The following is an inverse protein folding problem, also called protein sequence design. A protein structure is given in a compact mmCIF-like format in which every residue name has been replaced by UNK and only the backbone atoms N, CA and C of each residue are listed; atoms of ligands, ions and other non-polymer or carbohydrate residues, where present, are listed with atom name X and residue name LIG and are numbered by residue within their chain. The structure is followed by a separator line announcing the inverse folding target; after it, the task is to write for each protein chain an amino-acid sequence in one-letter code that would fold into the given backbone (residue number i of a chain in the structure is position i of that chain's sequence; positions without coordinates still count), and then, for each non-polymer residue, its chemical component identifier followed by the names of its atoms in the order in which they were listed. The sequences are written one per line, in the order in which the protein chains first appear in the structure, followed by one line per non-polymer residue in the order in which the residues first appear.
data_IF_777452151177
#
_entry.id   IF_777452151177
#
_cell.length_a   1.000
_cell.length_b   1.000
_cell.length_c   1.000
_cell.angle_alpha   90.00
_cell.angle_beta   90.00
_cell.angle_gamma   90.00
#
_symmetry.space_group_name_H-M   'P 1'
#
loop_
_entity.id
_entity.type
_entity.pdbx_description
1 polymer ?
#
# COMPACT_ATOMS: atom_id res chain seq x y z
N UNK A 1 45.99 -3.96 25.24
CA UNK A 1 45.74 -4.01 26.30
C UNK A 1 44.40 -3.02 26.54
N UNK A 2 43.05 -3.39 26.56
CA UNK A 2 42.33 -2.69 26.82
C UNK A 2 42.38 -1.55 27.98
N UNK A 3 42.29 -0.29 27.65
CA UNK A 3 42.12 1.02 28.39
C UNK A 3 40.96 0.92 29.43
N UNK A 4 40.64 1.16 30.36
CA UNK A 4 39.34 2.17 30.92
C UNK A 4 39.61 3.44 30.82
N UNK A 5 38.37 3.81 30.48
CA UNK A 5 38.02 5.47 29.97
C UNK A 5 38.00 5.95 31.15
N UNK A 6 37.86 5.64 32.39
CA UNK A 6 38.43 6.80 33.63
C UNK A 6 39.37 6.70 34.06
N UNK A 7 40.81 6.05 33.48
CA UNK A 7 41.93 5.99 33.73
C UNK A 7 42.95 6.78 32.95
N UNK A 8 41.84 7.64 31.88
CA UNK A 8 42.61 8.31 30.32
C UNK A 8 43.01 9.53 30.91
N UNK A 9 43.90 10.26 30.93
CA UNK A 9 44.92 11.61 30.97
C UNK A 9 43.45 12.60 29.71
N UNK A 10 43.27 13.79 30.48
CA UNK A 10 42.43 14.95 29.72
C UNK A 10 42.49 15.00 28.09
N UNK A 11 44.22 14.71 27.71
CA UNK A 11 44.68 15.07 25.89
C UNK A 11 45.07 13.46 25.73
N UNK A 12 44.33 12.48 26.32
CA UNK A 12 44.40 11.17 25.87
C UNK A 12 42.60 10.70 25.37
N UNK A 13 41.61 11.48 26.45
CA UNK A 13 40.29 11.86 26.23
C UNK A 13 39.84 12.36 24.60
N UNK A 14 40.77 13.74 24.43
CA UNK A 14 40.35 14.50 23.12
C UNK A 14 40.87 13.15 22.46
N UNK A 15 42.36 13.08 22.40
CA UNK A 15 42.54 11.68 21.19
C UNK A 15 41.67 10.63 21.03
N UNK A 16 40.96 9.72 22.21
CA UNK A 16 39.90 9.32 21.82
C UNK A 16 38.94 9.53 20.84
N UNK A 17 38.30 10.64 21.40
CA UNK A 17 37.00 11.63 20.35
C UNK A 17 37.39 11.29 19.43
N UNK A 18 38.81 11.88 18.84
CA UNK A 18 39.03 12.12 17.44
C UNK A 18 39.23 10.80 17.17
N UNK A 19 39.53 9.43 17.38
CA UNK A 19 39.72 8.11 17.06
C UNK A 19 38.65 7.76 16.77
N UNK A 20 37.20 8.20 17.56
CA UNK A 20 35.99 7.63 17.53
C UNK A 20 35.12 7.96 15.88
N UNK A 21 35.61 8.66 15.80
CA UNK A 21 35.24 9.28 14.34
C UNK A 21 35.69 8.53 12.96
N UNK A 22 36.86 7.82 13.31
CA UNK A 22 37.40 6.41 12.18
C UNK A 22 37.05 5.34 12.25
N UNK A 23 36.37 4.43 11.19
CA UNK A 23 35.90 3.57 11.09
C UNK A 23 36.71 2.52 11.80
N UNK A 24 36.81 1.95 12.81
CA UNK A 24 37.26 0.53 12.79
C UNK A 24 39.05 0.87 13.55
N UNK A 25 38.98 1.67 14.04
CA UNK A 25 40.02 2.14 14.95
C UNK A 25 40.45 1.96 16.27
N UNK A 26 39.29 2.41 16.75
CA UNK A 26 38.73 2.05 18.33
C UNK A 26 37.41 0.97 18.23
N UNK A 27 37.17 0.33 19.27
CA UNK A 27 36.11 -0.35 20.04
C UNK A 27 35.98 -0.09 21.27
N UNK A 28 34.60 0.12 21.55
CA UNK A 28 34.68 0.26 22.72
C UNK A 28 33.81 -0.33 23.73
N UNK A 29 33.94 -1.42 24.85
CA UNK A 29 32.73 -2.22 25.36
C UNK A 29 32.58 -1.74 26.49
N UNK A 30 31.53 -2.06 26.76
CA UNK A 30 30.87 -1.24 28.17
C UNK A 30 30.86 -2.39 28.95
N UNK A 31 31.00 -2.53 29.88
CA UNK A 31 30.67 -3.63 31.56
C UNK A 31 30.47 -2.99 32.00
N UNK A 32 29.14 -3.84 32.43
CA UNK A 32 28.30 -3.23 33.72
C UNK A 32 28.76 -4.14 34.97
N UNK A 33 29.49 -3.93 36.23
CA UNK A 33 29.65 -4.26 37.01
C UNK A 33 27.93 -4.46 38.18
N UNK A 34 27.57 -5.50 38.75
CA UNK A 34 26.80 -5.42 39.53
C UNK A 34 27.30 -5.54 40.92
N UNK A 35 27.28 -4.85 42.00
CA UNK A 35 27.50 -5.05 43.15
C UNK A 35 25.89 -5.46 43.90
N UNK A 36 25.83 -6.38 44.93
CA UNK A 36 24.74 -6.94 45.30
C UNK A 36 24.79 -6.85 46.84
N UNK A 37 24.59 -5.97 47.71
CA UNK A 37 24.14 -6.04 49.20
C UNK A 37 22.90 -6.56 49.55
N UNK A 38 23.17 -7.41 50.59
CA UNK A 38 21.73 -7.71 51.85
C UNK A 38 21.45 -6.66 52.28
N UNK A 39 20.30 -6.35 52.07
CA UNK A 39 19.80 -5.03 53.24
C UNK A 39 19.47 -5.18 54.90
N UNK A 40 19.37 -4.83 55.60
CA UNK A 40 18.96 -5.50 57.00
C UNK A 40 17.97 -6.57 57.09
N UNK A 41 16.47 -5.95 56.13
CA UNK A 41 15.82 -6.89 56.09
C UNK A 41 15.79 -8.20 55.47
N UNK A 42 16.84 -8.11 54.49
CA UNK A 42 17.47 -9.57 53.42
C UNK A 42 18.00 -10.88 54.97
N UNK A 43 19.23 -9.62 55.57
CA UNK A 43 19.36 -10.15 56.66
C UNK A 43 19.06 -10.83 57.76
N UNK A 44 17.72 -10.25 57.88
CA UNK A 44 16.33 -11.00 58.99
C UNK A 44 15.83 -12.22 58.74
N UNK A 45 15.43 -11.91 57.10
CA UNK A 45 14.80 -13.04 56.43
C UNK A 45 15.48 -14.28 55.99
N UNK A 46 16.98 -13.91 55.72
CA UNK A 46 17.82 -15.30 55.78
C UNK A 46 18.22 -16.30 56.74
N UNK A 47 18.04 -15.27 58.25
CA UNK A 47 18.16 -15.78 59.48
C UNK A 47 16.72 -16.33 59.91
N UNK A 48 15.90 -16.13 59.40
CA UNK A 48 15.16 -17.04 59.86
C UNK A 48 14.48 -18.31 59.38
N UNK A 49 13.76 -19.09 60.43
CA UNK A 49 13.71 -20.15 59.87
C UNK A 49 12.61 -20.76 58.90
N UNK A 50 12.97 -20.07 57.67
CA UNK A 50 11.49 -20.81 56.34
C UNK A 50 11.49 -22.15 56.58
N UNK A 51 10.26 -22.19 57.08
CA UNK A 51 9.74 -23.64 56.76
C UNK A 51 9.15 -23.51 55.58
N UNK A 52 9.76 -24.61 54.73
CA UNK A 52 9.25 -25.18 53.46
C UNK A 52 8.26 -26.00 53.71
N UNK A 53 6.82 -25.35 53.88
CA UNK A 53 6.10 -26.68 53.63
C UNK A 53 5.57 -26.68 52.21
N UNK A 54 5.23 -27.52 51.89
CA UNK A 54 4.51 -28.40 50.81
C UNK A 54 3.65 -27.51 50.15
N UNK A 55 4.01 -26.35 49.26
CA UNK A 55 3.26 -26.02 48.28
C UNK A 55 2.84 -26.45 47.70
N UNK A 56 1.28 -25.97 46.98
CA UNK A 56 0.68 -26.60 45.29
C UNK A 56 1.20 -25.91 44.62
N UNK A 57 1.93 -26.06 43.68
CA UNK A 57 2.09 -24.76 42.49
C UNK A 57 1.35 -24.55 41.41
N UNK A 58 0.63 -25.83 41.12
CA UNK A 58 -0.19 -26.19 39.63
C UNK A 58 -1.16 -26.69 40.00
N UNK A 59 -2.00 -26.69 40.18
CA UNK A 59 -3.62 -27.27 40.05
C UNK A 59 -3.83 -28.29 38.44
N UNK A 60 -3.99 -29.89 38.74
CA UNK A 60 -3.62 -30.59 37.37
C UNK A 60 -5.04 -31.57 37.99
N UNK A 61 -5.54 -32.12 36.97
CA UNK A 61 -6.68 -32.78 36.63
C UNK A 61 -6.56 -33.73 37.62
N UNK A 62 -5.26 -34.85 38.28
CA UNK A 62 -4.64 -35.56 39.12
C UNK A 62 -4.86 -35.29 40.69
N UNK A 63 -4.40 -34.11 40.53
CA UNK A 63 -4.64 -32.88 41.93
C UNK A 63 -5.79 -32.93 42.83
N UNK A 64 -6.83 -33.27 41.38
CA UNK A 64 -8.39 -32.40 41.63
C UNK A 64 -9.04 -33.62 41.70
N UNK A 65 -8.59 -35.20 41.40
CA UNK A 65 -9.29 -36.47 41.73
C UNK A 65 -9.31 -36.75 43.36
N UNK A 66 -8.38 -36.47 43.71
CA UNK A 66 -7.95 -37.09 44.96
C UNK A 66 -7.84 -35.86 46.07
N UNK A 67 -8.63 -35.89 47.26
CA UNK A 67 -8.72 -35.00 48.31
C UNK A 67 -8.15 -34.68 48.97
N UNK A 68 -7.11 -35.80 49.33
CA UNK A 68 -5.91 -35.55 50.03
C UNK A 68 -4.44 -35.14 49.43
N UNK A 69 -4.87 -34.64 47.95
CA UNK A 69 -3.91 -34.34 47.45
C UNK A 69 -3.62 -32.82 47.52
N UNK A 70 -4.96 -32.12 47.57
CA UNK A 70 -4.79 -31.02 47.97
C UNK A 70 -5.86 -29.96 49.20
N UNK A 71 -6.37 -30.78 49.98
CA UNK A 71 -7.04 -30.79 51.16
C UNK A 71 -6.12 -30.19 52.31
N UNK A 72 -6.14 -29.28 52.79
CA UNK A 72 -5.42 -28.91 54.24
C UNK A 72 -3.70 -28.09 53.44
N UNK A 73 -3.69 -28.49 51.90
CA UNK A 73 -2.15 -27.55 51.76
C UNK A 73 -2.25 -26.14 51.22
N UNK A 74 -1.56 -25.29 51.30
CA UNK A 74 -1.18 -24.34 50.82
C UNK A 74 -1.07 -24.44 49.45
N UNK A 75 -1.61 -23.40 48.51
CA UNK A 75 -1.57 -23.04 47.30
C UNK A 75 -0.25 -21.84 47.37
N UNK A 76 0.43 -21.93 46.24
CA UNK A 76 1.35 -20.86 45.76
C UNK A 76 0.52 -19.52 45.45
N UNK A 77 0.51 -18.59 45.95
CA UNK A 77 0.03 -17.01 45.59
C UNK A 77 0.99 -16.87 44.49
N UNK A 78 0.17 -16.64 43.62
CA UNK A 78 0.59 -15.37 42.57
C UNK A 78 0.65 -14.06 42.03
N UNK A 79 1.57 -13.76 41.74
CA UNK A 79 1.62 -12.38 41.61
C UNK A 79 1.24 -11.68 40.50
N UNK A 80 -0.06 -11.29 40.83
CA UNK A 80 -0.84 -10.75 39.73
C UNK A 80 -0.29 -9.56 38.52
N UNK A 81 0.88 -8.87 39.61
CA UNK A 81 1.82 -7.62 39.15
C UNK A 81 2.92 -8.07 38.50
N UNK A 82 3.23 -9.10 38.60
CA UNK A 82 4.77 -9.60 37.92
C UNK A 82 4.36 -9.54 36.32
N UNK A 83 5.35 -8.91 36.10
CA UNK A 83 5.82 -8.50 34.27
C UNK A 83 5.67 -9.70 33.43
N UNK A 84 5.03 -10.52 33.10
CA UNK A 84 5.40 -11.58 32.28
C UNK A 84 6.00 -11.15 30.88
N UNK A 85 6.41 -11.63 30.05
CA UNK A 85 6.86 -11.58 28.49
C UNK A 85 5.60 -11.47 27.42
N UNK A 86 5.30 -10.31 26.88
CA UNK A 86 3.83 -9.89 25.96
C UNK A 86 3.93 -11.00 24.94
N UNK A 87 2.90 -11.61 24.62
CA UNK A 87 2.80 -12.38 23.68
C UNK A 87 1.97 -11.85 22.64
N UNK A 88 3.01 -11.91 21.35
CA UNK A 88 1.58 -11.08 20.18
C UNK A 88 1.35 -11.86 19.42
N UNK A 89 -0.14 -11.93 19.31
CA UNK A 89 -0.89 -12.59 17.99
C UNK A 89 -0.42 -12.15 16.93
N UNK A 90 -0.27 -13.37 15.85
CA UNK A 90 -0.23 -12.83 14.72
C UNK A 90 -1.52 -11.80 14.34
N UNK A 91 -0.99 -10.61 13.17
CA UNK A 91 -1.67 -9.46 13.07
C UNK A 91 -1.54 -9.57 11.29
N UNK A 92 -2.43 -9.37 10.43
CA UNK A 92 -2.53 -8.59 9.37
C UNK A 92 -1.69 -7.04 9.23
N UNK A 93 -1.13 -7.44 8.18
CA UNK A 93 -0.46 -5.71 7.61
C UNK A 93 -1.82 -4.80 7.44
N UNK A 94 -1.33 -3.65 8.03
CA UNK A 94 -1.99 -2.56 7.85
C UNK A 94 -2.69 -2.18 6.73
N UNK A 95 -1.53 -2.43 5.57
CA UNK A 95 -1.57 -1.68 4.44
C UNK A 95 -2.45 -2.69 3.92
N UNK A 96 -2.55 -4.00 3.94
CA UNK A 96 -3.61 -5.16 3.60
C UNK A 96 -4.68 -5.48 4.29
N UNK A 97 -5.10 -4.84 5.30
CA UNK A 97 -6.33 -4.86 5.92
C UNK A 97 -7.14 -3.50 5.17
N UNK A 98 -6.35 -2.45 4.63
CA UNK A 98 -7.43 -1.22 4.08
C UNK A 98 -7.56 -1.37 2.89
N UNK A 99 -6.44 -2.36 2.03
CA UNK A 99 -6.79 -2.59 0.85
C UNK A 99 -8.26 -3.84 0.27
N UNK A 100 -7.98 -4.83 1.81
CA UNK A 100 -9.70 -6.15 1.69
C UNK A 100 -10.75 -4.86 1.99
N UNK A 101 -10.60 -3.60 2.74
CA UNK A 101 -11.71 -2.86 3.33
C UNK A 101 -12.01 -1.97 2.02
N UNK A 102 -11.07 -1.64 0.90
CA UNK A 102 -11.67 -0.67 -0.07
C UNK A 102 -11.94 -1.92 -1.27
N UNK A 103 -11.72 -2.99 -1.18
CA UNK A 103 -12.26 -3.69 -2.32
C UNK A 103 -13.87 -4.48 -1.71
N UNK A 104 -13.66 -4.16 -0.48
CA UNK A 104 -15.64 -4.65 0.30
C UNK A 104 -16.12 -3.25 -0.16
N UNK A 105 -15.93 -2.35 0.02
CA UNK A 105 -16.79 -1.09 -0.78
C UNK A 105 -17.09 -1.22 -1.78
N UNK A 106 -16.46 -1.56 -2.78
CA UNK A 106 -16.45 -1.53 -4.20
C UNK A 106 -17.27 -2.97 -4.73
N UNK A 107 -17.52 -4.11 -4.30
CA UNK A 107 -17.79 -5.13 -3.51
C UNK A 107 -19.41 -5.07 -3.57
N UNK A 108 -20.06 -4.60 -2.31
CA UNK A 108 -20.74 -3.75 -2.00
C UNK A 108 -21.74 -2.69 -2.56
N UNK A 109 -20.79 -2.19 -3.58
CA UNK A 109 -21.08 -1.40 -4.62
C UNK A 109 -21.81 -1.61 -5.93
N UNK A 110 -21.56 -3.05 -5.94
CA UNK A 110 -22.01 -4.46 -7.00
C UNK A 110 -21.16 -3.64 -7.98
N UNK A 111 -19.56 -4.21 -7.59
CA UNK A 111 -18.60 -4.00 -8.72
C UNK A 111 -17.93 -5.57 -8.53
N UNK A 112 -17.59 -5.89 -9.66
CA UNK A 112 -16.65 -7.17 -9.91
C UNK A 112 -15.50 -6.63 -9.62
N UNK A 113 -14.74 -7.90 -9.30
CA UNK A 113 -12.79 -7.09 -9.35
C UNK A 113 -12.46 -7.85 -10.32
N UNK A 114 -11.45 -7.13 -11.00
CA UNK A 114 -10.82 -7.25 -12.37
C UNK A 114 -9.22 -7.21 -11.84
N UNK A 115 -8.72 -8.41 -12.31
CA UNK A 115 -7.05 -8.36 -12.06
C UNK A 115 -5.89 -8.46 -13.11
N UNK A 116 -4.83 -8.25 -13.15
CA UNK A 116 -3.57 -8.11 -14.18
C UNK A 116 -2.22 -8.31 -13.26
N UNK A 117 -1.49 -8.78 -14.33
CA UNK A 117 0.09 -8.69 -13.78
C UNK A 117 0.88 -7.27 -13.42
N UNK A 118 1.42 -7.11 -12.81
CA UNK A 118 2.55 -5.99 -12.52
C UNK A 118 3.21 -5.72 -13.49
N UNK A 119 3.58 -6.79 -14.55
CA UNK A 119 4.72 -6.35 -15.89
C UNK A 119 3.56 -6.91 -17.00
N UNK A 120 3.38 -5.55 -17.73
CA UNK A 120 2.93 -5.71 -18.86
C UNK A 120 3.50 -4.69 -19.99
N UNK A 121 3.02 -5.32 -20.99
CA UNK A 121 3.33 -4.78 -22.64
C UNK A 121 2.91 -2.93 -22.91
N UNK A 122 3.70 -1.96 -23.29
CA UNK A 122 3.89 -0.93 -23.66
C UNK A 122 2.08 -0.88 -24.22
N UNK A 123 2.20 -1.55 -25.23
CA UNK A 123 0.38 -1.74 -25.62
C UNK A 123 -0.50 -1.88 -24.70
N UNK A 124 -0.45 -2.45 -23.44
CA UNK A 124 -1.67 -2.48 -22.64
C UNK A 124 -1.88 -1.11 -21.84
N UNK A 125 -0.61 -0.93 -21.39
CA UNK A 125 -0.04 0.27 -20.56
C UNK A 125 -0.75 1.34 -21.25
N UNK A 126 -0.47 1.82 -22.85
CA UNK A 126 -0.51 3.33 -23.44
C UNK A 126 -0.82 2.94 -24.68
N UNK A 127 -1.03 2.48 -25.26
CA UNK A 127 -1.32 2.42 -26.49
C UNK A 127 -2.98 1.79 -26.85
N UNK A 128 -3.37 0.94 -26.10
CA UNK A 128 -4.84 1.06 -25.61
C UNK A 128 -5.13 1.53 -25.12
N UNK A 129 -4.77 2.82 -24.14
CA UNK A 129 -5.14 4.18 -23.84
C UNK A 129 -4.78 5.31 -24.66
N UNK A 130 -4.76 5.44 -25.83
CA UNK A 130 -5.01 6.26 -26.56
C UNK A 130 -3.52 7.38 -26.25
N UNK A 131 -2.37 6.55 -25.41
CA UNK A 131 -1.42 7.65 -25.35
C UNK A 131 -0.31 7.40 -26.23
N UNK A 132 -0.19 8.58 -26.93
CA UNK A 132 0.92 8.88 -27.95
C UNK A 132 2.27 8.18 -27.50
N UNK A 133 3.12 7.96 -28.56
CA UNK A 133 4.23 7.25 -28.56
C UNK A 133 5.43 7.87 -28.07
N UNK A 134 5.62 9.01 -28.13
CA UNK A 134 6.24 10.14 -28.24
C UNK A 134 5.66 11.19 -26.80
N UNK A 135 4.89 10.78 -26.23
CA UNK A 135 4.43 11.27 -24.60
C UNK A 135 5.36 11.05 -23.11
N UNK A 136 5.79 12.29 -23.01
CA UNK A 136 6.37 12.57 -22.03
C UNK A 136 6.56 10.95 -20.50
N UNK A 137 4.91 10.90 -20.32
CA UNK A 137 5.07 9.66 -19.47
C UNK A 137 5.78 8.25 -19.77
N UNK A 138 6.05 8.08 -20.78
CA UNK A 138 6.74 7.02 -21.37
C UNK A 138 7.72 6.81 -21.59
N UNK A 139 8.49 8.28 -21.10
CA UNK A 139 10.13 8.53 -20.90
C UNK A 139 10.42 7.51 -19.73
N UNK A 140 12.05 7.25 -19.81
CA UNK A 140 12.48 6.19 -18.23
C UNK A 140 12.23 7.05 -17.03
N UNK A 141 12.22 8.07 -17.34
CA UNK A 141 12.02 9.37 -15.92
C UNK A 141 10.73 8.71 -15.02
N UNK A 142 10.00 8.74 -15.49
CA UNK A 142 8.53 8.22 -15.03
C UNK A 142 7.90 6.71 -15.24
N UNK A 143 8.49 5.56 -15.70
CA UNK A 143 8.20 4.64 -16.56
C UNK A 143 9.58 3.41 -16.00
N UNK A 144 9.18 1.88 -15.32
CA UNK A 144 10.32 1.06 -15.52
C UNK A 144 9.96 0.32 -16.98
N UNK A 145 11.11 0.67 -17.38
CA UNK A 145 11.17 -0.56 -18.64
C UNK A 145 11.87 -1.65 -18.05
N UNK A 146 11.51 -2.30 -18.35
CA UNK A 146 12.07 -4.12 -18.59
C UNK A 146 12.72 -4.18 -19.98
N UNK A 147 14.10 -4.61 -20.11
CA UNK A 147 14.79 -5.72 -21.24
C UNK A 147 14.06 -6.49 -21.70
N UNK A 148 13.18 -6.75 -22.21
CA UNK A 148 12.23 -7.53 -22.76
C UNK A 148 11.30 -7.18 -23.90
N UNK A 149 10.69 -8.06 -24.78
CA UNK A 149 9.91 -7.74 -25.19
C UNK A 149 8.40 -8.62 -25.28
N UNK A 150 7.47 -8.23 -25.52
CA UNK A 150 6.38 -9.81 -25.67
C UNK A 150 5.63 -9.77 -27.30
N UNK A 151 4.95 -10.66 -27.40
CA UNK A 151 3.70 -10.71 -28.68
C UNK A 151 2.45 -9.92 -28.33
N UNK A 152 2.11 -9.18 -28.95
CA UNK A 152 1.35 -8.39 -29.18
C UNK A 152 -0.48 -9.45 -28.94
N UNK A 153 -1.82 -8.67 -28.78
CA UNK A 153 -2.50 -9.45 -28.90
C UNK A 153 -3.60 -9.75 -30.10
N UNK A 154 -5.14 -10.12 -30.00
CA UNK A 154 -5.21 -10.14 -31.27
C UNK A 154 -5.12 -8.83 -32.46
N UNK A 155 -4.66 -9.78 -33.60
CA UNK A 155 -4.11 -8.96 -34.58
C UNK A 155 -5.29 -7.77 -34.98
N UNK A 156 -7.05 -8.07 -34.77
CA UNK A 156 -8.11 -7.08 -34.95
C UNK A 156 -7.59 -5.77 -33.81
N UNK A 157 -7.74 -6.31 -32.63
CA UNK A 157 -7.24 -5.46 -31.68
C UNK A 157 -5.98 -4.10 -31.85
N UNK A 158 -4.92 -4.60 -32.25
CA UNK A 158 -3.87 -4.38 -32.42
C UNK A 158 -3.87 -3.12 -34.00
N UNK A 159 -4.53 -3.60 -34.74
CA UNK A 159 -5.20 -2.55 -36.01
C UNK A 159 -5.70 -1.89 -35.83
N UNK A 160 -6.67 -2.01 -34.78
CA UNK A 160 -8.04 -0.48 -34.39
C UNK A 160 -7.37 -0.06 -33.82
N UNK A 161 -6.23 0.01 -32.42
CA UNK A 161 -5.69 0.79 -31.72
C UNK A 161 -4.75 1.31 -32.95
N UNK A 162 -3.74 0.61 -33.55
CA UNK A 162 -3.08 1.58 -34.63
C UNK A 162 -3.61 2.50 -35.46
N UNK A 163 -4.73 2.44 -36.16
CA UNK A 163 -5.56 3.07 -36.36
C UNK A 163 -6.03 4.53 -36.01
N UNK A 164 -6.79 3.69 -34.40
CA UNK A 164 -7.39 5.00 -33.96
C UNK A 164 -6.11 6.30 -33.72
N UNK A 165 -4.90 5.74 -33.25
CA UNK A 165 -3.27 6.71 -33.13
C UNK A 165 -3.11 7.74 -34.39
N UNK A 166 -3.10 6.80 -35.61
CA UNK A 166 -2.54 7.52 -36.81
C UNK A 166 -4.01 7.97 -37.51
N UNK A 167 -4.74 7.88 -37.31
CA UNK A 167 -6.44 8.34 -38.44
C UNK A 167 -7.19 8.52 -37.54
N UNK A 168 -7.18 8.55 -36.10
CA UNK A 168 -8.17 8.83 -35.27
C UNK A 168 -9.54 7.87 -35.54
N UNK A 169 -10.34 7.84 -34.55
CA UNK A 169 -11.99 7.10 -35.35
C UNK A 169 -13.20 8.13 -34.36
N UNK A 170 -14.28 8.30 -34.92
CA UNK A 170 -15.49 8.81 -34.64
C UNK A 170 -15.11 10.33 -35.35
N UNK A 171 -14.73 10.83 -35.88
CA UNK A 171 -14.10 11.95 -36.21
C UNK A 171 -13.04 12.55 -35.56
N UNK A 172 -12.18 11.83 -34.78
CA UNK A 172 -10.66 12.47 -34.58
C UNK A 172 -10.25 12.15 -35.41
N UNK A 173 -9.00 13.18 -35.37
CA UNK A 173 -7.77 12.66 -36.25
C UNK A 173 -6.81 12.23 -35.76
N UNK A 174 -6.44 11.49 -34.86
CA UNK A 174 -5.39 10.68 -33.69
C UNK A 174 -4.61 11.60 -33.44
N UNK A 175 -3.43 11.46 -33.30
CA UNK A 175 -2.00 11.62 -33.51
C UNK A 175 -1.26 12.30 -34.25
N UNK A 176 -1.66 10.83 -35.73
CA UNK A 176 -1.13 11.82 -36.55
C UNK A 176 0.60 11.83 -37.25
N UNK A 177 0.82 10.46 -36.26
CA UNK A 177 2.35 9.87 -36.34
C UNK A 177 2.49 8.37 -36.97
N UNK A 178 3.12 7.78 -37.32
CA UNK A 178 3.38 6.37 -37.72
C UNK A 178 3.61 5.93 -36.21
N UNK A 179 2.73 4.92 -36.27
CA UNK A 179 3.05 3.96 -34.80
C UNK A 179 3.72 2.81 -35.04
N UNK A 180 4.75 2.76 -33.97
CA UNK A 180 6.05 1.84 -34.14
C UNK A 180 5.29 0.43 -33.18
N UNK A 181 5.25 -0.69 -33.76
CA UNK A 181 4.91 -1.65 -33.18
C UNK A 181 5.93 -2.52 -32.30
N UNK A 182 7.45 -1.79 -32.45
CA UNK A 182 7.67 -2.04 -31.67
C UNK A 182 8.21 -1.62 -30.44
N UNK A 183 8.00 -0.73 -30.30
CA UNK A 183 8.06 0.09 -29.09
C UNK A 183 6.39 -0.46 -28.34
N UNK A 184 5.36 -0.48 -28.85
CA UNK A 184 4.53 -1.33 -28.29
C UNK A 184 4.61 -2.75 -27.59
N UNK A 185 5.58 -3.56 -27.91
CA UNK A 185 5.91 -4.90 -27.34
C UNK A 185 6.88 -4.69 -26.20
N UNK A 186 7.32 -3.51 -26.30
CA UNK A 186 8.01 -3.30 -24.65
C UNK A 186 7.58 -4.09 -23.76
N UNK A 187 8.07 -4.41 -22.53
CA UNK A 187 7.43 -4.75 -21.64
C UNK A 187 7.98 -3.54 -20.12
N UNK A 188 6.82 -3.50 -19.00
CA UNK A 188 7.46 -1.97 -17.89
C UNK A 188 6.35 -2.73 -17.00
N UNK A 189 7.04 -2.61 -15.92
CA UNK A 189 6.19 -2.73 -14.79
C UNK A 189 5.02 -0.83 -14.74
N UNK A 190 3.95 -1.51 -14.59
CA UNK A 190 2.52 -1.00 -14.70
C UNK A 190 2.70 0.20 -14.08
N UNK A 191 2.65 1.90 -14.45
CA UNK A 191 2.57 2.68 -13.85
C UNK A 191 1.10 3.08 -12.85
N UNK A 192 0.22 2.38 -13.38
CA UNK A 192 -1.37 2.65 -12.93
C UNK A 192 -2.18 1.36 -13.26
N UNK A 193 -3.29 0.99 -12.50
CA UNK A 193 -4.34 -0.29 -12.90
C UNK A 193 -4.99 -0.09 -14.15
N UNK A 194 -5.12 1.45 -15.13
CA UNK A 194 -5.74 1.11 -16.02
C UNK A 194 -5.66 0.46 -16.85
N UNK A 195 -4.16 -0.13 -17.66
CA UNK A 195 -4.07 -1.10 -18.61
C UNK A 195 -4.67 -2.46 -18.42
N UNK A 196 -5.33 -2.89 -16.89
CA UNK A 196 -6.36 -3.94 -16.42
C UNK A 196 -7.54 -3.44 -16.88
N UNK A 197 -7.82 -2.20 -16.87
CA UNK A 197 -9.25 -1.52 -17.67
C UNK A 197 -9.00 -1.96 -18.64
N UNK A 198 -8.61 -1.50 -19.80
CA UNK A 198 -7.75 -1.67 -21.00
C UNK A 198 -7.98 -3.12 -21.36
N UNK A 199 -7.25 -4.43 -20.95
CA UNK A 199 -7.81 -5.62 -20.98
C UNK A 199 -8.88 -6.11 -20.55
N UNK A 200 -9.89 -6.00 -19.49
CA UNK A 200 -11.12 -6.15 -19.21
C UNK A 200 -11.99 -5.60 -20.42
N UNK A 201 -11.99 -4.17 -20.98
CA UNK A 201 -12.49 -4.01 -21.74
C UNK A 201 -12.75 -5.01 -23.06
N UNK A 202 -11.43 -5.25 -23.93
CA UNK A 202 -11.28 -5.95 -24.78
C UNK A 202 -11.54 -7.37 -24.50
N UNK A 203 -11.95 -7.83 -23.69
CA UNK A 203 -12.43 -9.07 -23.34
C UNK A 203 -13.59 -9.20 -23.38
N UNK A 204 -14.20 -7.94 -23.06
CA UNK A 204 -16.39 -8.09 -22.90
C UNK A 204 -17.01 -8.34 -24.11
N UNK A 205 -18.33 -9.23 -23.96
CA UNK A 205 -18.86 -9.46 -24.58
C UNK A 205 -20.00 -8.50 -25.08
N UNK A 206 -20.86 -8.43 -25.52
CA UNK A 206 -22.26 -7.41 -25.70
C UNK A 206 -23.20 -8.32 -24.62
N UNK A 207 -23.04 -9.31 -24.33
CA UNK A 207 -24.36 -9.62 -22.87
C UNK A 207 -23.49 -9.62 -21.83
N UNK A 208 -22.23 -9.25 -21.67
CA UNK A 208 -21.79 -8.93 -20.45
C UNK A 208 -22.43 -7.44 -19.73
N UNK A 209 -23.04 -6.75 -21.36
CA UNK A 209 -23.22 -5.25 -20.69
C UNK A 209 -24.54 -4.97 -20.24
N UNK A 210 -25.11 -4.01 -18.94
CA UNK A 210 -23.90 -2.93 -18.46
C UNK A 210 -23.37 -3.44 -17.44
N UNK A 211 -22.35 -3.36 -17.20
CA UNK A 211 -20.71 -3.77 -16.05
C UNK A 211 -20.21 -2.85 -15.42
N UNK A 212 -20.09 -3.23 -14.19
CA UNK A 212 -19.00 -2.74 -13.34
C UNK A 212 -17.94 -3.29 -12.64
N UNK A 213 -16.67 -3.15 -13.34
CA UNK A 213 -15.33 -3.56 -12.79
C UNK A 213 -14.37 -2.58 -11.97
N UNK A 214 -13.87 -3.23 -10.83
CA UNK A 214 -12.89 -2.34 -10.11
C UNK A 214 -11.72 -3.36 -9.90
N UNK A 215 -10.65 -2.72 -9.54
CA UNK A 215 -9.03 -3.20 -9.13
C UNK A 215 -8.59 -2.37 -8.13
N UNK A 216 -7.61 -3.10 -7.68
CA UNK A 216 -7.43 -2.62 -6.30
C UNK A 216 -5.46 -3.23 -6.26
N UNK A 217 -4.89 -2.55 -6.88
CA UNK A 217 -2.97 -3.36 -6.77
C UNK A 217 -2.24 -2.25 -6.71
N UNK A 218 -1.10 -2.45 -6.86
CA UNK A 218 -0.13 -1.96 -7.23
C UNK A 218 0.63 -1.40 -8.46
N UNK A 219 0.99 -0.01 -8.56
CA UNK A 219 1.75 0.57 -9.51
C UNK A 219 2.88 1.12 -9.06
N UNK A 220 3.49 1.12 -10.37
CA UNK A 220 5.40 1.45 -10.03
C UNK A 220 5.48 3.00 -11.17
N UNK A 221 6.57 3.75 -10.57
CA UNK A 221 6.69 4.89 -11.39
C UNK A 221 8.24 5.53 -11.05
N UNK A 222 9.09 5.70 -11.67
CA UNK A 222 10.63 6.22 -11.76
C UNK A 222 11.09 7.35 -11.12
N UNK A 223 9.91 7.96 -9.71
CA UNK A 223 10.24 9.42 -9.38
C UNK A 223 10.96 9.25 -8.04
N UNK A 224 11.55 10.50 -7.68
CA UNK A 224 12.33 10.75 -6.89
C UNK A 224 11.38 10.37 -5.53
N UNK A 225 12.33 9.44 -4.19
CA UNK A 225 11.81 9.54 -3.38
C UNK A 225 11.67 10.20 -2.65
N UNK A 226 10.41 10.62 -1.90
CA UNK A 226 10.44 11.82 -0.73
C UNK A 226 9.20 10.64 0.19
N UNK A 227 8.82 11.84 1.08
CA UNK A 227 7.95 11.81 2.33
C UNK A 227 6.56 11.27 1.62
N UNK A 228 6.03 11.94 0.10
CA UNK A 228 4.93 12.25 -0.23
C UNK A 228 4.85 11.09 -1.27
N UNK A 229 5.84 10.79 -2.26
CA UNK A 229 6.34 9.91 -3.61
C UNK A 229 7.21 8.66 -3.23
N UNK A 230 6.96 7.66 -3.59
CA UNK A 230 7.08 6.34 -3.59
C UNK A 230 7.13 6.13 -5.15
N UNK A 231 8.73 4.61 -5.20
CA UNK A 231 8.83 4.16 -6.23
C UNK A 231 7.25 3.17 -6.82
N UNK A 232 6.86 2.48 -5.57
CA UNK A 232 5.48 1.80 -5.79
C UNK A 232 4.56 2.04 -4.69
N UNK A 233 3.51 2.44 -5.26
CA UNK A 233 2.03 2.71 -4.11
C UNK A 233 0.81 1.58 -5.11
N UNK A 234 -0.43 1.62 -3.77
CA UNK A 234 -1.64 1.17 -4.66
C UNK A 234 -2.14 2.33 -4.91
N UNK A 235 -3.07 1.60 -6.04
CA UNK A 235 -4.06 2.39 -6.73
C UNK A 235 -5.40 1.98 -6.93
N UNK A 236 -6.34 2.38 -7.14
CA UNK A 236 -7.91 1.84 -7.00
C UNK A 236 -8.07 2.00 -8.42
N UNK A 237 -8.48 1.57 -8.80
CA UNK A 237 -9.31 1.42 -10.31
C UNK A 237 -10.73 1.52 -10.16
N UNK A 238 -11.11 2.06 -11.04
CA UNK A 238 -12.93 1.63 -11.82
C UNK A 238 -13.26 1.69 -12.70
N UNK A 239 -13.65 0.95 -13.94
CA UNK A 239 -14.89 1.33 -14.53
C UNK A 239 -16.37 1.06 -14.69
N UNK A 240 -17.10 1.71 -15.24
CA UNK A 240 -18.70 1.63 -15.24
C UNK A 240 -19.16 1.64 -16.83
N UNK A 241 -19.38 0.44 -17.53
CA UNK A 241 -19.41 0.78 -18.86
C UNK A 241 -21.18 0.03 -19.03
N UNK A 242 -21.83 1.48 -19.55
CA UNK A 242 -23.10 1.68 -19.11
C UNK A 242 -23.60 2.42 -20.80
N UNK A 243 -24.21 2.21 -21.60
CA UNK A 243 -25.03 3.69 -22.73
C UNK A 243 -25.94 4.00 -21.90
N UNK A 244 -26.33 4.15 -20.65
CA UNK A 244 -26.89 5.34 -20.21
C UNK A 244 -25.75 5.82 -19.00
N UNK A 245 -24.73 5.50 -18.64
CA UNK A 245 -23.52 6.13 -18.32
C UNK A 245 -23.33 7.71 -18.83
N UNK A 246 -22.82 8.49 -17.50
CA UNK A 246 -22.84 10.02 -17.59
C UNK A 246 -22.24 10.47 -16.61
N UNK A 247 -21.39 11.56 -16.64
CA UNK A 247 -20.52 12.45 -16.05
C UNK A 247 -21.00 12.79 -14.53
N UNK A 248 -22.15 12.84 -14.17
CA UNK A 248 -23.22 12.54 -12.72
C UNK A 248 -23.07 11.56 -12.42
N UNK A 249 -22.98 10.32 -12.69
CA UNK A 249 -23.15 8.88 -12.49
C UNK A 249 -21.55 8.86 -11.83
N UNK A 250 -20.42 9.54 -12.64
CA UNK A 250 -18.79 9.08 -12.23
C UNK A 250 -18.96 9.86 -10.80
N UNK A 251 -19.70 11.14 -10.97
CA UNK A 251 -18.81 12.19 -9.38
C UNK A 251 -19.66 11.45 -8.46
N UNK A 252 -21.01 10.87 -8.74
CA UNK A 252 -21.67 9.76 -8.04
C UNK A 252 -21.07 8.85 -7.14
N UNK A 253 -20.80 7.58 -7.82
CA UNK A 253 -19.78 6.57 -7.97
C UNK A 253 -18.63 7.05 -6.45
N UNK A 254 -17.98 8.35 -6.97
CA UNK A 254 -16.61 8.63 -6.17
C UNK A 254 -16.98 9.03 -5.09
N UNK A 255 -18.10 10.41 -4.90
CA UNK A 255 -18.63 10.60 -3.41
C UNK A 255 -19.03 9.33 -2.73
N UNK A 256 -19.15 8.09 -3.25
CA UNK A 256 -19.85 7.12 -2.32
C UNK A 256 -18.69 6.32 -1.69
N UNK A 257 -17.85 5.65 -2.54
CA UNK A 257 -17.02 5.68 -2.29
C UNK A 257 -15.95 6.13 -1.23
N UNK A 258 -15.82 7.53 -1.67
CA UNK A 258 -14.87 8.61 -0.83
C UNK A 258 -15.37 8.63 0.70
N UNK A 259 -16.83 8.61 0.54
CA UNK A 259 -17.69 9.10 2.01
C UNK A 259 -17.72 7.79 2.84
N UNK A 260 -17.60 6.12 2.16
CA UNK A 260 -17.41 5.35 2.64
C UNK A 260 -16.17 5.06 3.52
N UNK A 261 -15.11 5.39 2.59
CA UNK A 261 -13.51 5.61 2.72
C UNK A 261 -13.50 6.83 4.21
N UNK A 262 -14.51 7.41 4.61
CA UNK A 262 -14.78 8.02 5.79
C UNK A 262 -14.27 9.82 5.39
N UNK A 263 -14.41 9.96 4.27
CA UNK A 263 -14.11 11.83 3.39
C UNK A 263 -15.26 11.81 3.42
N UNK A 264 -15.90 13.08 4.26
CA UNK A 264 -17.26 13.91 3.98
C UNK A 264 -16.81 15.33 2.78
N UNK A 265 -15.63 15.54 2.75
CA UNK A 265 -15.57 16.39 2.02
C UNK A 265 -14.68 16.43 0.66
N UNK A 266 -15.48 16.42 -0.65
CA UNK A 266 -14.63 15.87 -1.66
C UNK A 266 -14.83 17.06 -2.99
N UNK A 267 -14.10 17.41 -3.31
CA UNK A 267 -14.35 18.05 -4.47
C UNK A 267 -13.71 18.04 -5.62
N UNK A 268 -14.19 18.26 -7.24
CA UNK A 268 -13.92 17.52 -8.49
C UNK A 268 -13.31 18.99 -9.46
N UNK A 269 -12.08 18.95 -9.57
CA UNK A 269 -11.45 19.81 -10.39
C UNK A 269 -11.36 20.10 -11.98
N UNK A 270 -11.28 20.74 -13.41
CA UNK A 270 -11.20 19.89 -14.41
C UNK A 270 -9.87 20.03 -14.49
N UNK A 271 -9.33 18.83 -15.30
CA UNK A 271 -8.36 18.15 -15.16
C UNK A 271 -8.64 18.15 -16.68
N UNK A 272 -6.85 17.25 -17.58
CA UNK A 272 -6.95 17.12 -18.56
C UNK A 272 -5.91 15.34 -18.68
N UNK A 273 -6.50 14.28 -19.30
CA UNK A 273 -5.59 12.91 -20.05
C UNK A 273 -6.15 12.38 -21.01
N UNK A 274 -5.18 12.24 -21.77
CA UNK A 274 -5.06 11.69 -22.98
C UNK A 274 -6.29 10.84 -23.52
N UNK A 275 -7.00 10.04 -22.63
CA UNK A 275 -7.43 8.66 -22.80
C UNK A 275 -9.16 9.04 -22.37
N UNK A 276 -9.08 10.23 -21.73
CA UNK A 276 -10.64 10.67 -21.24
C UNK A 276 -10.76 12.34 -21.31
N UNK A 277 -12.23 12.57 -21.13
CA UNK A 277 -13.01 13.33 -22.44
C UNK A 277 -14.62 13.04 -21.77
N UNK A 278 -15.38 14.38 -20.61
CA UNK A 278 -14.65 15.07 -19.94
C UNK A 278 -13.35 14.47 -18.45
N UNK A 279 -12.43 14.69 -18.24
CA UNK A 279 -11.68 14.63 -17.18
C UNK A 279 -11.91 15.36 -16.02
N UNK A 280 -11.42 14.86 -14.74
CA UNK A 280 -11.40 15.78 -13.09
C UNK A 280 -10.48 15.15 -12.70
N UNK A 281 -9.93 15.99 -11.71
CA UNK A 281 -8.88 15.39 -10.86
C UNK A 281 -10.09 15.46 -9.36
N UNK A 282 -10.04 14.58 -8.53
CA UNK A 282 -10.27 13.90 -7.39
C UNK A 282 -9.64 14.58 -6.14
N UNK A 283 -10.52 15.26 -5.54
CA UNK A 283 -9.39 16.18 -3.80
C UNK A 283 -10.20 15.64 -2.95
N UNK A 284 -9.59 15.76 -1.95
CA UNK A 284 -10.00 15.42 -0.53
C UNK A 284 -10.03 16.41 0.53
N UNK A 285 -10.54 16.58 1.12
CA UNK A 285 -9.99 17.78 2.43
C UNK A 285 -9.24 16.88 3.76
N UNK A 286 -8.27 17.15 3.83
CA UNK A 286 -6.79 16.92 4.58
C UNK A 286 -7.62 17.57 6.16
N UNK A 287 -8.46 17.24 7.46
CA UNK A 287 -8.73 17.82 8.25
C UNK A 287 -7.68 18.58 9.12
N UNK A 288 -6.46 17.74 9.61
CA UNK A 288 -5.58 18.04 10.26
C UNK A 288 -4.40 19.47 9.78
N UNK A 289 -3.91 19.08 8.22
CA UNK A 289 -3.21 19.99 7.56
C UNK A 289 -4.02 21.44 6.96
N UNK A 290 -5.19 20.73 6.69
CA UNK A 290 -6.03 22.08 6.38
C UNK A 290 -6.18 22.34 4.84
N UNK A 291 -5.47 21.14 4.13
CA UNK A 291 -5.49 21.65 2.55
C UNK A 291 -6.23 20.20 1.90
N UNK A 292 -6.52 20.89 0.91
CA UNK A 292 -6.94 19.89 -0.21
C UNK A 292 -5.74 19.01 -1.05
N UNK A 293 -6.26 17.59 -0.81
CA UNK A 293 -5.14 16.55 -1.30
C UNK A 293 -5.85 16.22 -2.54
N UNK A 294 -4.55 16.02 -3.50
CA UNK A 294 -5.23 15.39 -4.88
C UNK A 294 -4.82 14.49 -4.70
N UNK A 295 -5.89 13.08 -5.06
CA UNK A 295 -6.18 11.76 -4.87
C UNK A 295 -5.34 11.12 -6.77
N UNK A 296 -6.09 11.75 -7.74
CA UNK A 296 -5.83 11.14 -8.70
C UNK A 296 -7.18 11.45 -10.16
N UNK A 297 -6.70 10.90 -11.01
CA UNK A 297 -7.68 11.40 -11.84
C UNK A 297 -9.20 10.69 -12.38
N UNK A 298 -10.20 11.24 -12.88
CA UNK A 298 -11.41 10.26 -13.41
C UNK A 298 -12.22 11.08 -14.99
N UNK A 299 -12.84 10.57 -15.05
CA UNK A 299 -13.25 11.00 -16.44
C UNK A 299 -14.13 9.76 -17.56
N UNK A 300 -14.85 10.48 -18.32
CA UNK A 300 -15.83 9.51 -19.16
C UNK A 300 -13.92 8.72 -20.58
N UNK A 301 -13.85 8.16 -20.93
CA UNK A 301 -13.11 7.33 -21.56
C UNK A 301 -13.43 7.45 -23.23
N UNK A 302 -12.86 7.69 -23.77
CA UNK A 302 -12.48 8.50 -25.34
C UNK A 302 -13.18 7.68 -26.60
N UNK A 303 -14.08 7.89 -27.18
CA UNK A 303 -13.73 7.06 -28.30
C UNK A 303 -12.73 6.25 -29.08
N UNK A 304 -11.54 6.80 -29.15
CA UNK A 304 -10.33 6.32 -29.36
C UNK A 304 -9.66 5.05 -28.64
N UNK A 305 -10.58 5.36 -27.56
CA UNK A 305 -10.07 3.76 -26.36
C UNK A 305 -11.28 2.85 -26.67
N UNK A 306 -12.41 3.40 -26.30
CA UNK A 306 -13.37 2.54 -26.26
C UNK A 306 -14.15 1.80 -27.92
N UNK A 307 -14.01 2.83 -28.83
CA UNK A 307 -14.20 1.80 -30.09
C UNK A 307 -12.95 0.85 -30.35
N UNK A 308 -11.66 0.72 -30.47
CA UNK A 308 -11.10 -0.05 -30.62
C UNK A 308 -10.92 -1.71 -29.54
N UNK A 309 -11.43 -0.88 -28.42
CA UNK A 309 -11.62 -1.99 -27.94
C UNK A 309 -13.20 -3.26 -27.46
N UNK A 310 -13.79 -2.38 -27.72
CA UNK A 310 -15.33 -2.71 -27.35
C UNK A 310 -15.97 -2.47 -29.08
N UNK A 311 -15.61 -2.34 -30.09
CA UNK A 311 -15.77 -2.60 -31.24
C UNK A 311 -16.96 -1.39 -31.58
N UNK A 312 -17.66 -1.21 -30.72
CA UNK A 312 -18.65 0.57 -30.67
C UNK A 312 -17.99 1.12 -29.66
N UNK A 313 -18.57 2.60 -29.88
CA UNK A 313 -18.46 3.88 -28.71
C UNK A 313 -19.76 3.25 -27.45
N UNK A 314 -19.69 2.91 -26.38
CA UNK A 314 -19.83 3.28 -25.48
C UNK A 314 -19.77 3.64 -24.41
N UNK A 315 -20.19 4.39 -23.24
CA UNK A 315 -19.73 5.26 -22.74
C UNK A 315 -19.12 4.28 -21.11
N UNK A 316 -17.84 4.42 -20.73
CA UNK A 316 -17.09 4.22 -19.75
C UNK A 316 -16.88 5.05 -19.03
N UNK A 317 -17.26 5.66 -17.98
CA UNK A 317 -16.57 5.80 -16.61
C UNK A 317 -15.50 5.44 -16.40
N UNK A 318 -14.40 6.04 -15.94
CA UNK A 318 -13.39 5.76 -15.30
C UNK A 318 -12.44 6.36 -14.38
N UNK A 319 -12.00 5.92 -12.99
CA UNK A 319 -11.48 6.91 -12.25
C UNK A 319 -9.94 5.94 -11.60
N UNK A 320 -8.99 6.11 -11.05
CA UNK A 320 -7.98 5.42 -10.62
C UNK A 320 -7.50 6.41 -9.76
N UNK A 321 -7.93 6.80 -8.56
CA UNK A 321 -7.30 7.59 -7.56
C UNK A 321 -5.89 6.72 -6.84
N UNK A 322 -5.25 7.19 -6.22
CA UNK A 322 -4.04 6.88 -5.36
C UNK A 322 -4.24 6.53 -4.20
N UNK A 323 -4.17 4.99 -3.98
CA UNK A 323 -5.22 4.56 -2.43
C UNK A 323 -4.31 4.96 -1.02
N UNK A 324 -3.11 5.18 -1.14
CA UNK A 324 -1.77 4.77 -0.77
C UNK A 324 -1.91 6.47 0.51
N UNK A 325 -2.53 7.20 -0.24
CA UNK A 325 -2.34 8.85 0.43
C UNK A 325 -3.86 8.57 1.34
N UNK A 326 -4.99 8.00 0.89
CA UNK A 326 -6.21 7.12 2.04
C UNK A 326 -5.44 6.84 3.25
N UNK A 327 -4.42 5.86 2.92
CA UNK A 327 -3.77 5.04 4.10
C UNK A 327 -3.08 6.12 5.16
N UNK A 328 -2.60 7.12 4.42
CA UNK A 328 -1.85 8.40 5.39
C UNK A 328 -2.80 8.53 6.41
N UNK A 329 -3.37 9.25 5.65
CA UNK A 329 -4.01 9.85 6.57
C UNK A 329 -5.03 9.49 7.66
N UNK A 330 -5.70 8.26 7.46
CA UNK A 330 -5.89 7.25 8.21
C UNK A 330 -5.23 6.98 9.38
N UNK A 331 -4.27 6.53 9.47
CA UNK A 331 -2.72 6.08 10.17
C UNK A 331 -2.19 7.58 10.43
N UNK A 332 -2.84 8.61 10.33
CA UNK A 332 -1.52 9.45 10.89
C UNK A 332 -0.18 9.46 10.28
N UNK A 333 0.10 9.02 9.26
CA UNK A 333 1.33 8.88 8.28
C UNK A 333 2.17 10.21 7.88
N UNK A 334 2.72 10.69 8.31
CA UNK A 334 3.37 11.54 7.90
C UNK A 334 4.32 11.36 6.22
N UNK A 335 4.85 10.15 6.26
CA UNK A 335 5.75 9.70 5.03
C UNK A 335 5.38 8.19 4.74
N UNK A 336 5.32 8.58 3.57
CA UNK A 336 4.97 7.25 2.69
C UNK A 336 5.52 6.42 2.55
N UNK A 337 6.96 6.13 2.61
CA UNK A 337 7.97 5.30 2.68
C UNK A 337 7.47 4.25 4.00
N UNK A 338 6.64 4.70 5.42
CA UNK A 338 6.02 4.25 6.37
C UNK A 338 5.34 3.23 5.94
N UNK A 339 4.46 3.03 4.83
CA UNK A 339 3.62 2.02 4.85
C UNK A 339 4.34 1.14 4.04
N UNK A 340 5.74 0.90 4.25
CA UNK A 340 6.73 -0.06 3.47
C UNK A 340 7.56 -0.44 4.52
N UNK A 341 8.09 0.08 5.38
CA UNK A 341 9.39 -0.19 6.28
C UNK A 341 9.25 -1.31 6.55
N UNK A 342 8.17 -1.87 7.09
CA UNK A 342 7.49 -3.17 7.88
C UNK A 342 8.69 -3.16 9.30
N UNK A 343 8.47 -2.00 9.98
CA UNK A 343 9.46 -1.90 11.24
C UNK A 343 8.05 -2.69 11.91
N UNK A 344 8.55 -3.32 13.27
CA UNK A 344 8.33 -4.38 13.90
C UNK A 344 7.04 -3.68 15.12
N UNK A 345 7.93 -2.23 15.70
CA UNK A 345 7.82 -1.95 16.77
C UNK A 345 6.50 -0.89 16.23
N UNK A 346 6.49 -0.64 14.95
CA UNK A 346 5.39 0.21 14.36
C UNK A 346 4.35 -0.96 13.85
N UNK A 347 4.14 -1.83 13.49
CA UNK A 347 3.17 -2.95 12.88
C UNK A 347 2.44 -3.15 14.35
N UNK A 348 3.54 -3.46 15.60
CA UNK A 348 2.52 -3.79 16.92
C UNK A 348 1.84 -2.49 17.04
N UNK A 349 1.99 -1.16 17.77
CA UNK A 349 1.47 -0.31 17.52
C UNK A 349 0.12 0.28 16.57
N UNK A 350 0.22 0.17 15.29
CA UNK A 350 -0.99 0.57 14.79
C UNK A 350 -1.76 -0.46 15.17
N UNK A 351 -2.74 0.50 15.23
CA UNK A 351 -4.13 0.16 15.10
C UNK A 351 -4.53 -0.85 13.91
N UNK A 352 -5.75 -1.79 14.28
CA UNK A 352 -6.77 -2.44 12.77
C UNK A 352 -7.03 -1.54 12.12
N UNK A 353 -7.74 -0.92 11.05
CA UNK A 353 -8.45 -0.77 10.07
C UNK A 353 -10.08 -1.32 10.79
N UNK A 354 -10.56 -0.43 11.28
CA UNK A 354 -11.77 -0.28 12.01
C UNK A 354 -13.05 0.51 11.63
N UNK A 355 -13.64 0.28 9.95
CA UNK A 355 -14.60 1.67 9.65
C UNK A 355 -15.98 0.02 9.37
#
# INVERSE_FOLDING_TARGET
MPLEQDSLLPEQLYALKSLQTRKGIVEITEKTKIDIEITELGAKIVNSKISSEEMIEQITPEILKKESSWKGKRFRRYNMTSGVPAIYGGKRHFVNQAVDYGRKIWTEMGFKEMTGDMVDSSFWVFDALFTAQDHPVREMQDTFYINKKTSLPDKKIVKAVKESHEKGVDGSKGWAYNWDEEDAKRLLLRPHTTCVSARTLASLKKEDLPAKFFALGKCFRNETVDWSHGFEFNQTEGIVIDPNANFRHLLGYLKQFFKKMGFDKIRFSPAYFAYTSPSVEIHVWHSEKKVWLELGGAGILRPEVTIPLLGKHIPVLAWGPGFDRVLMDYYQIKDLRELYKNDIAQLRKIKFWMK
#
